data_IF_140381053423
#
_entry.id   IF_140381053423
#
_cell.length_a   1.000
_cell.length_b   1.000
_cell.length_c   1.000
_cell.angle_alpha   90.00
_cell.angle_beta   90.00
_cell.angle_gamma   90.00
#
_symmetry.space_group_name_H-M   'P 1'
#
loop_
_entity.id
_entity.type
_entity.pdbx_description
1 polymer ?
#
# COMPACT_ATOMS: atom_id res chain seq x y z
N UNK A 1 -3.13 -42.85 -5.18
CA UNK A 1 -3.89 -42.40 -4.14
C UNK A 1 -3.17 -40.65 -4.20
N UNK A 2 -3.91 -39.79 -5.21
CA UNK A 2 -3.16 -38.58 -5.43
C UNK A 2 -3.30 -37.54 -4.36
N UNK A 3 -1.84 -36.61 -4.01
CA UNK A 3 -2.19 -35.80 -3.27
C UNK A 3 -2.12 -34.39 -4.05
N UNK A 4 -3.24 -33.94 -3.89
CA UNK A 4 -3.52 -32.29 -4.73
C UNK A 4 -2.98 -31.28 -3.42
N UNK A 5 -1.57 -30.89 -3.77
CA UNK A 5 -0.73 -29.42 -3.15
C UNK A 5 -1.42 -28.73 -3.61
N UNK A 6 -2.29 -27.96 -2.59
CA UNK A 6 -2.49 -26.76 -2.54
C UNK A 6 -1.03 -25.41 -2.64
N UNK A 7 -1.14 -25.14 -3.85
CA UNK A 7 -0.08 -24.18 -4.36
C UNK A 7 -0.71 -22.92 -3.18
N UNK A 8 -0.28 -22.51 -1.88
CA UNK A 8 -0.15 -21.48 -1.30
C UNK A 8 1.29 -20.67 -1.42
N UNK A 9 1.32 -20.23 -2.84
CA UNK A 9 2.00 -19.41 -3.15
C UNK A 9 1.79 -18.09 -2.55
N UNK A 10 2.69 -18.24 -1.10
CA UNK A 10 2.48 -17.38 -0.27
C UNK A 10 3.29 -16.10 -1.13
N UNK A 11 2.19 -14.82 -1.23
CA UNK A 11 2.47 -13.58 -1.56
C UNK A 11 3.78 -12.58 -0.49
N UNK A 12 4.97 -13.35 -1.00
CA UNK A 12 5.98 -12.31 -0.28
C UNK A 12 5.41 -11.39 -0.32
N UNK A 13 5.67 -9.77 0.82
CA UNK A 13 6.02 -9.19 0.81
C UNK A 13 6.61 -8.20 -0.42
N UNK A 14 6.42 -7.52 -1.00
CA UNK A 14 7.23 -6.83 -1.97
C UNK A 14 7.34 -5.94 -1.97
N UNK A 15 9.02 -5.48 -1.75
CA UNK A 15 9.48 -3.93 -1.13
C UNK A 15 9.99 -3.20 -2.21
N UNK A 16 9.83 -1.90 -2.29
CA UNK A 16 9.80 -1.12 -3.45
C UNK A 16 10.14 -0.54 -3.42
N UNK A 17 11.51 0.36 -3.91
CA UNK A 17 11.45 1.74 -3.81
C UNK A 17 10.80 2.85 -4.60
N UNK A 18 10.08 3.67 -3.81
CA UNK A 18 9.14 4.78 -4.47
C UNK A 18 9.37 6.04 -3.79
N UNK A 19 8.44 6.70 -4.06
CA UNK A 19 8.23 8.18 -3.54
C UNK A 19 6.70 7.85 -3.29
N UNK A 20 6.81 8.18 -2.15
CA UNK A 20 5.05 8.26 -0.99
C UNK A 20 4.79 9.56 -1.08
N UNK A 21 3.94 10.24 -1.67
CA UNK A 21 3.60 11.87 -1.13
C UNK A 21 2.21 11.75 -0.60
N UNK A 22 2.19 12.04 0.55
CA UNK A 22 1.03 12.18 1.65
C UNK A 22 0.62 13.41 1.54
N UNK A 23 -1.15 13.62 1.36
CA UNK A 23 -1.54 14.74 1.03
C UNK A 23 -3.22 14.37 1.73
N UNK A 24 -3.09 15.65 2.66
CA UNK A 24 -4.04 15.63 3.63
C UNK A 24 -5.31 16.27 3.06
N UNK A 25 -6.71 15.84 2.96
CA UNK A 25 -7.76 15.76 2.27
C UNK A 25 -8.71 16.14 3.19
N UNK A 26 -9.21 17.74 3.40
CA UNK A 26 -10.15 17.92 3.92
C UNK A 26 -11.54 17.19 3.74
N UNK A 27 -12.01 16.41 4.26
CA UNK A 27 -13.42 15.68 4.15
C UNK A 27 -14.45 16.19 5.05
N UNK A 28 -15.44 15.55 4.50
CA UNK A 28 -17.05 15.99 4.95
C UNK A 28 -17.30 15.32 6.33
N UNK A 29 -16.29 14.23 6.56
CA UNK A 29 -16.25 13.43 7.80
C UNK A 29 -15.02 13.80 8.41
N UNK A 30 -14.43 15.16 7.80
CA UNK A 30 -12.68 15.30 8.69
C UNK A 30 -12.03 15.22 7.34
N UNK A 31 -10.75 15.49 8.02
CA UNK A 31 -9.35 15.48 7.45
C UNK A 31 -9.33 14.03 7.42
N UNK A 32 -8.67 13.83 6.45
CA UNK A 32 -8.03 12.08 5.99
C UNK A 32 -6.91 12.53 5.13
N UNK A 33 -5.73 11.77 5.22
CA UNK A 33 -4.39 11.48 4.55
C UNK A 33 -4.57 10.64 3.43
N UNK A 34 -3.98 10.72 1.83
CA UNK A 34 -4.16 9.95 1.21
C UNK A 34 -2.45 9.54 1.00
N UNK A 35 -2.59 8.83 0.44
CA UNK A 35 -0.62 8.45 0.03
C UNK A 35 -1.04 8.05 -1.27
N UNK A 36 -0.16 8.65 -2.14
CA UNK A 36 0.26 8.48 -3.32
C UNK A 36 1.89 7.77 -3.64
N UNK A 37 1.18 6.42 -3.79
CA UNK A 37 3.29 5.83 -3.59
C UNK A 37 3.52 5.46 -5.44
N UNK A 38 4.48 6.32 -5.76
CA UNK A 38 4.92 6.01 -7.46
C UNK A 38 5.94 5.26 -7.12
N UNK A 39 5.69 3.84 -7.76
CA UNK A 39 7.46 3.07 -7.75
C UNK A 39 7.11 2.82 -9.53
N UNK A 40 7.95 2.14 -9.72
CA UNK A 40 8.80 1.45 -11.02
C UNK A 40 7.74 0.53 -11.49
N UNK A 41 6.89 -0.44 -10.42
CA UNK A 41 6.21 -1.31 -10.79
C UNK A 41 4.68 -1.21 -10.84
N UNK A 42 4.19 0.45 -10.54
CA UNK A 42 3.33 0.58 -10.60
C UNK A 42 2.73 2.28 -9.63
N UNK A 43 1.98 2.62 -9.66
CA UNK A 43 1.30 3.81 -9.15
C UNK A 43 -0.03 3.21 -7.90
N UNK A 44 0.25 3.02 -6.57
CA UNK A 44 -0.87 2.72 -5.52
C UNK A 44 -1.38 4.11 -4.60
N UNK A 45 -2.58 3.89 -4.66
CA UNK A 45 -2.77 4.82 -3.67
C UNK A 45 -3.13 4.18 -2.47
N UNK A 46 -2.83 4.79 -1.71
CA UNK A 46 -2.95 4.24 0.15
C UNK A 46 -3.85 4.71 1.19
N UNK A 47 -4.86 4.52 0.97
CA UNK A 47 -5.80 5.17 1.99
C UNK A 47 -6.13 4.42 3.55
N UNK A 48 -4.55 4.85 4.16
CA UNK A 48 -4.84 4.46 5.22
C UNK A 48 -5.01 5.52 6.77
N UNK A 49 -5.42 5.01 7.83
CA UNK A 49 -5.32 6.12 8.35
C UNK A 49 -4.29 6.05 9.21
N UNK A 50 -3.20 5.19 9.37
CA UNK A 50 -1.69 5.69 9.40
C UNK A 50 -0.72 6.68 8.25
N UNK A 51 -1.41 6.85 7.56
CA UNK A 51 -0.86 7.91 7.12
C UNK A 51 -0.99 8.96 7.93
N UNK A 52 -2.34 9.17 8.61
CA UNK A 52 -2.83 10.28 9.30
C UNK A 52 -1.83 10.98 9.93
N UNK A 53 -1.03 10.04 10.52
CA UNK A 53 0.03 10.10 11.59
C UNK A 53 1.02 10.70 11.02
N UNK A 54 1.31 10.91 9.67
CA UNK A 54 2.43 11.69 9.10
C UNK A 54 2.28 12.87 8.41
N UNK A 55 2.77 13.80 8.36
CA UNK A 55 2.65 15.29 7.96
C UNK A 55 3.11 15.15 6.46
N UNK A 56 1.96 16.12 5.87
CA UNK A 56 1.79 15.98 4.29
C UNK A 56 3.37 16.31 3.86
N UNK A 57 3.45 15.71 2.87
CA UNK A 57 4.79 16.02 2.46
C UNK A 57 5.66 14.47 1.34
N UNK A 58 6.81 14.74 0.67
CA UNK A 58 7.30 13.58 0.06
C UNK A 58 8.33 12.61 0.89
N UNK A 59 7.85 11.07 0.64
CA UNK A 59 8.56 10.65 1.60
C UNK A 59 9.39 9.28 0.41
N UNK A 60 10.55 9.38 0.81
CA UNK A 60 11.08 8.50 -0.40
C UNK A 60 11.90 7.65 0.19
N UNK A 61 11.45 6.08 0.05
CA UNK A 61 12.10 5.28 0.66
C UNK A 61 11.67 3.72 0.10
N UNK A 62 11.84 2.56 1.20
CA UNK A 62 11.55 1.38 0.64
C UNK A 62 10.03 1.27 1.12
N UNK A 63 8.87 0.68 0.25
CA UNK A 63 7.47 0.46 0.81
C UNK A 63 7.60 -0.92 0.53
N UNK A 64 6.56 -1.30 1.44
CA UNK A 64 6.56 -3.19 1.53
C UNK A 64 4.84 -3.04 1.06
N UNK A 65 4.66 -3.30 -0.13
CA UNK A 65 3.42 -3.69 -0.38
C UNK A 65 2.84 -5.04 -0.31
N UNK A 66 2.16 -5.17 -0.23
CA UNK A 66 0.91 -6.16 0.58
C UNK A 66 -0.07 -6.22 -0.25
N UNK A 67 -0.21 -7.94 -1.14
CA UNK A 67 -0.82 -8.12 -2.31
C UNK A 67 -1.98 -8.84 -1.66
N UNK A 68 -3.31 -7.92 -1.15
CA UNK A 68 -4.15 -8.81 -0.55
C UNK A 68 -5.27 -9.19 -1.37
N UNK A 69 -5.05 -10.46 -1.43
CA UNK A 69 -6.11 -11.22 -2.28
C UNK A 69 -7.28 -11.66 -1.78
N UNK A 70 -8.32 -10.93 -2.14
CA UNK A 70 -9.46 -11.27 -1.62
C UNK A 70 -9.91 -12.85 -2.35
N UNK A 71 -9.92 -13.85 -1.74
CA UNK A 71 -10.45 -14.55 -2.40
C UNK A 71 -11.71 -15.18 -2.48
N UNK A 72 -12.78 -14.86 -3.46
CA UNK A 72 -13.87 -14.59 -3.83
C UNK A 72 -14.30 -16.43 -3.94
#
# INVERSE_FOLDING_TARGET
MAATSASTRSALPIVVSGQLSIRTIHGRNGPFCVGYLVTPIGNFAVKDAELEQYPEGKYDGEFVIRVRREVA
#
